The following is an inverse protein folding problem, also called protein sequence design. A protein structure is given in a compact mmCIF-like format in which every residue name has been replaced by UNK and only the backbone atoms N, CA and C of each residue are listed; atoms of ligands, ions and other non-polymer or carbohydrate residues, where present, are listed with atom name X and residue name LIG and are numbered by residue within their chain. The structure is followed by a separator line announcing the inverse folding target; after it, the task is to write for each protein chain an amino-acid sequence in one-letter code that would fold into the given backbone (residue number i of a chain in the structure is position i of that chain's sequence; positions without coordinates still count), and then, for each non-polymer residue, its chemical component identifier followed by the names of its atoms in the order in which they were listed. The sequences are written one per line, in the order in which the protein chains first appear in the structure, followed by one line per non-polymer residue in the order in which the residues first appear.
data_IF_723237931419
#
_entry.id   IF_723237931419
#
_cell.length_a   1.000
_cell.length_b   1.000
_cell.length_c   1.000
_cell.angle_alpha   90.00
_cell.angle_beta   90.00
_cell.angle_gamma   90.00
#
_symmetry.space_group_name_H-M   'P 1'
#
loop_
_entity.id
_entity.type
_entity.pdbx_description
1 polymer ?
#
# COMPACT_ATOMS: atom_id res chain seq x y z
N UNK A 1 4.45 6.90 15.51
CA UNK A 1 3.88 7.09 14.04
C UNK A 1 5.24 8.18 14.04
N UNK A 2 6.38 7.14 12.79
CA UNK A 2 7.19 7.98 12.59
C UNK A 2 6.68 8.81 11.30
N UNK A 3 7.44 10.03 11.35
CA UNK A 3 7.42 11.30 9.93
C UNK A 3 8.28 10.59 9.19
N UNK A 4 7.71 10.01 7.67
CA UNK A 4 8.42 9.75 6.29
C UNK A 4 9.63 10.92 6.14
N UNK A 5 10.71 10.65 5.87
CA UNK A 5 12.00 11.07 5.35
C UNK A 5 12.04 12.68 4.29
N UNK A 6 11.04 12.85 3.65
CA UNK A 6 10.96 13.16 2.64
C UNK A 6 9.99 14.53 2.71
N UNK A 7 9.85 15.66 3.69
CA UNK A 7 9.51 16.99 4.05
C UNK A 7 10.70 17.45 3.93
N UNK A 8 11.32 17.66 3.39
CA UNK A 8 12.47 19.07 3.12
C UNK A 8 12.45 19.94 1.20
N UNK A 9 11.65 20.02 1.30
CA UNK A 9 11.22 21.57 0.01
C UNK A 9 10.45 21.03 -0.93
N UNK A 10 9.45 22.46 -1.00
CA UNK A 10 8.31 22.10 -2.06
C UNK A 10 7.47 20.96 -2.43
N UNK A 11 5.99 22.35 -1.85
CA UNK A 11 5.07 22.37 -2.37
C UNK A 11 4.29 20.98 -3.12
N UNK A 12 4.15 19.78 -2.29
CA UNK A 12 3.48 18.92 -2.44
C UNK A 12 2.59 18.71 -0.85
N UNK A 13 0.94 18.91 -1.73
CA UNK A 13 0.32 18.60 -0.23
C UNK A 13 0.67 17.22 0.56
N UNK A 14 0.86 17.35 1.80
CA UNK A 14 1.05 16.07 2.80
C UNK A 14 0.55 14.49 2.40
N UNK A 15 -0.61 14.95 2.09
CA UNK A 15 -1.52 13.44 1.63
C UNK A 15 -0.79 13.13 0.60
N UNK A 16 -0.36 13.53 -0.77
CA UNK A 16 0.01 13.18 -1.84
C UNK A 16 1.76 12.38 -1.29
N UNK A 17 2.41 12.94 -0.75
CA UNK A 17 3.78 12.77 -0.39
C UNK A 17 3.61 11.61 0.52
N UNK A 18 2.55 11.67 1.52
CA UNK A 18 2.46 10.45 2.70
C UNK A 18 1.67 9.44 2.20
N UNK A 19 0.70 9.28 0.74
CA UNK A 19 0.34 8.13 0.00
C UNK A 19 1.46 7.42 -1.31
N UNK A 20 2.19 8.69 -1.23
CA UNK A 20 3.44 8.09 -2.34
C UNK A 20 4.60 7.04 -1.91
N UNK A 21 4.45 7.35 -0.43
CA UNK A 21 5.89 6.56 0.64
C UNK A 21 4.53 5.33 1.02
N UNK A 22 3.86 5.52 1.52
CA UNK A 22 2.76 4.11 1.59
C UNK A 22 2.48 3.45 0.63
N UNK A 23 2.40 3.67 -0.58
CA UNK A 23 2.42 3.03 -1.36
C UNK A 23 3.58 2.24 -3.02
N UNK A 24 4.33 3.78 -2.78
CA UNK A 24 5.92 3.22 -3.82
C UNK A 24 6.87 3.32 -2.99
N UNK A 25 7.43 3.92 -1.94
CA UNK A 25 8.49 4.57 -1.50
C UNK A 25 8.89 3.67 0.28
N UNK A 26 7.96 3.27 0.81
CA UNK A 26 8.27 2.22 2.06
C UNK A 26 9.17 0.80 1.53
N UNK A 27 10.21 0.77 2.43
CA UNK A 27 11.15 -0.12 1.73
C UNK A 27 10.56 -1.43 1.87
N UNK A 28 8.98 -2.25 3.16
CA UNK A 28 8.88 -3.65 3.09
C UNK A 28 7.63 -3.45 2.14
N UNK A 29 7.54 -2.84 1.27
CA UNK A 29 6.75 -2.63 -0.43
C UNK A 29 7.72 -4.11 -0.88
N UNK A 30 6.81 -5.01 -1.45
CA UNK A 30 7.59 -6.07 -2.67
C UNK A 30 6.75 -4.78 -4.00
N UNK A 31 8.01 -4.92 -4.61
CA UNK A 31 7.37 -4.57 -5.88
C UNK A 31 7.64 -5.59 -7.10
N UNK A 32 6.55 -6.08 -7.72
CA UNK A 32 6.68 -7.16 -8.54
C UNK A 32 5.31 -8.03 -8.79
N UNK A 33 5.19 -8.99 -9.14
CA UNK A 33 3.79 -10.04 -9.71
C UNK A 33 3.33 -10.75 -8.42
N UNK A 34 2.45 -10.68 -7.84
CA UNK A 34 1.72 -11.74 -7.30
C UNK A 34 1.58 -13.50 -8.08
N UNK A 35 2.23 -14.31 -6.46
CA UNK A 35 2.92 -15.49 -7.34
C UNK A 35 1.19 -15.76 -7.13
N UNK A 36 1.02 -17.28 -7.86
CA UNK A 36 -0.04 -17.78 -8.53
C UNK A 36 -1.16 -18.12 -6.93
N UNK A 37 -0.35 -18.23 -5.82
CA UNK A 37 -0.81 -18.79 -4.42
C UNK A 37 -1.21 -17.42 -3.80
N UNK A 38 -0.59 -16.39 -4.13
CA UNK A 38 -1.09 -15.07 -3.41
C UNK A 38 -2.38 -14.43 -4.08
N UNK A 39 -2.51 -15.07 -5.56
CA UNK A 39 -3.39 -14.05 -6.59
C UNK A 39 -4.82 -15.30 -6.08
N UNK A 40 -4.27 -16.41 -5.95
CA UNK A 40 -5.30 -17.50 -5.09
C UNK A 40 -5.79 -16.74 -3.95
N UNK A 41 -5.43 -16.51 -2.98
CA UNK A 41 -5.77 -15.90 -1.95
C UNK A 41 -6.33 -14.65 -1.74
N UNK A 42 -5.68 -13.39 -2.34
CA UNK A 42 -6.38 -12.39 -2.84
C UNK A 42 -7.48 -12.63 -3.30
N UNK A 43 -7.99 -13.48 -4.34
CA UNK A 43 -9.12 -13.82 -5.18
C UNK A 43 -10.29 -14.73 -3.66
N UNK A 44 -10.33 -15.29 -3.36
CA UNK A 44 -10.55 -15.80 -2.33
C UNK A 44 -11.28 -14.95 -1.19
N UNK A 45 -10.09 -13.86 -0.58
CA UNK A 45 -10.36 -12.93 0.01
C UNK A 45 -11.35 -12.11 -0.15
N UNK A 46 -10.92 -11.53 -1.41
CA UNK A 46 -11.79 -10.58 -2.62
C UNK A 46 -13.75 -11.13 -2.61
N UNK A 47 -13.60 -12.56 -2.76
CA UNK A 47 -14.63 -13.48 -2.90
C UNK A 47 -15.75 -13.04 -1.57
N UNK A 48 -14.74 -13.81 -0.39
CA UNK A 48 -15.62 -13.32 0.92
C UNK A 48 -15.76 -12.13 1.61
N UNK A 49 -14.52 -11.57 1.57
CA UNK A 49 -15.02 -9.78 2.60
C UNK A 49 -15.06 -8.86 1.49
N UNK A 50 -15.17 -8.84 0.21
CA UNK A 50 -15.28 -7.90 -0.35
C UNK A 50 -13.99 -6.26 -1.02
N UNK A 51 -13.97 -5.51 -1.62
CA UNK A 51 -13.12 -4.65 -1.73
C UNK A 51 -12.28 -4.04 -0.73
N UNK A 52 -13.86 -3.72 -0.13
CA UNK A 52 -13.42 -2.62 0.94
C UNK A 52 -12.41 -2.81 2.09
N UNK A 53 -12.30 -4.36 2.58
CA UNK A 53 -11.70 -5.29 3.62
C UNK A 53 -10.38 -5.37 3.34
N UNK A 54 -9.81 -5.87 2.03
CA UNK A 54 -8.49 -6.31 1.36
C UNK A 54 -7.94 -4.97 1.04
N UNK A 55 -7.95 -3.32 0.96
CA UNK A 55 -7.70 -2.08 0.72
C UNK A 55 -6.93 -1.95 2.21
N UNK A 56 -7.82 -2.25 3.52
CA UNK A 56 -7.07 -2.05 4.86
C UNK A 56 -5.97 -3.21 5.30
N UNK A 57 -6.24 -4.39 4.77
CA UNK A 57 -5.14 -5.13 4.79
C UNK A 57 -3.86 -5.26 3.92
N UNK A 58 -3.84 -4.70 3.16
CA UNK A 58 -2.84 -4.02 1.83
C UNK A 58 -2.33 -2.60 2.40
N UNK A 59 -2.99 -1.69 2.87
CA UNK A 59 -2.54 -0.41 3.11
C UNK A 59 -2.37 -0.47 4.65
N UNK A 60 -2.23 -1.15 5.76
CA UNK A 60 -2.33 -0.99 6.47
C UNK A 60 -1.02 -0.96 7.60
#
# INVERSE_FOLDING_TARGET
MGRAPCCDKANRCGKSCRLRWLNYLRPNIKHGEFSDVEDRIICTLFANIGSRYIHAYLHG
#
